data_IF_051590261410
#
_entry.id   IF_051590261410
#
_cell.length_a   1.000
_cell.length_b   1.000
_cell.length_c   1.000
_cell.angle_alpha   90.00
_cell.angle_beta   90.00
_cell.angle_gamma   90.00
#
_symmetry.space_group_name_H-M   'P 1'
#
loop_
_entity.id
_entity.type
_entity.pdbx_description
1 polymer ?
#
# COMPACT_ATOMS: atom_id res chain seq x y z
N UNK A 1 -36.64 -9.80 6.75
CA UNK A 1 -37.05 -8.22 5.88
C UNK A 1 -36.00 -7.69 5.09
N UNK A 2 -35.58 -6.79 4.42
CA UNK A 2 -35.12 -5.99 3.52
C UNK A 2 -33.61 -5.89 4.27
N UNK A 3 -34.03 -5.11 5.65
CA UNK A 3 -32.85 -4.10 6.20
C UNK A 3 -31.87 -4.84 6.65
N UNK A 4 -32.27 -6.62 7.02
CA UNK A 4 -30.73 -7.41 7.27
C UNK A 4 -29.85 -7.25 5.59
N UNK A 5 -30.75 -7.22 4.54
CA UNK A 5 -29.75 -7.54 3.60
C UNK A 5 -29.32 -6.61 3.19
N UNK A 6 -29.57 -5.48 3.34
CA UNK A 6 -28.92 -4.14 3.29
C UNK A 6 -28.04 -3.65 3.98
N UNK A 7 -27.91 -4.58 5.27
CA UNK A 7 -26.80 -4.15 6.13
C UNK A 7 -25.40 -5.24 5.54
N UNK A 8 -25.92 -6.55 5.07
CA UNK A 8 -24.63 -7.36 4.58
C UNK A 8 -24.33 -6.53 3.31
N UNK A 9 -25.33 -5.99 2.46
CA UNK A 9 -24.86 -5.76 1.22
C UNK A 9 -23.91 -4.07 1.56
N UNK A 10 -24.64 -3.31 2.59
CA UNK A 10 -23.77 -1.92 3.09
C UNK A 10 -22.40 -2.54 3.15
N UNK A 11 -22.07 -3.43 4.26
CA UNK A 11 -20.55 -4.10 4.21
C UNK A 11 -19.55 -4.82 2.88
N UNK A 12 -20.61 -4.93 2.04
CA UNK A 12 -19.78 -4.83 0.90
C UNK A 12 -19.54 -4.23 0.27
N UNK A 13 -20.36 -2.57 0.27
CA UNK A 13 -20.10 -1.85 0.05
C UNK A 13 -19.06 -1.08 0.42
N UNK A 14 -18.90 -1.31 1.60
CA UNK A 14 -17.48 -0.41 2.69
C UNK A 14 -16.26 -1.21 2.38
N UNK A 15 -15.92 -1.50 1.14
CA UNK A 15 -14.80 -1.83 0.29
C UNK A 15 -13.29 -0.73 0.05
N UNK A 16 -12.56 -1.07 0.34
CA UNK A 16 -11.41 -0.12 -0.13
C UNK A 16 -10.37 -0.32 -0.81
N UNK A 17 -9.80 0.65 -1.69
CA UNK A 17 -8.70 0.20 -2.65
C UNK A 17 -7.39 0.38 -1.85
N UNK A 18 -6.68 -0.40 -1.69
CA UNK A 18 -4.82 -0.51 -1.24
C UNK A 18 -4.39 -0.22 -2.20
N UNK A 19 -3.16 0.18 -2.10
CA UNK A 19 -1.56 0.24 -2.95
C UNK A 19 -0.44 -0.52 -2.37
N UNK A 20 -0.13 -1.10 -2.51
CA UNK A 20 0.29 -2.46 -1.80
C UNK A 20 1.88 -2.57 -2.37
N UNK A 21 3.36 -2.14 -2.07
CA UNK A 21 4.54 -2.09 -2.73
C UNK A 21 5.36 -2.72 -1.94
N UNK A 22 5.41 -3.11 -0.95
CA UNK A 22 6.07 -4.18 -0.07
C UNK A 22 5.70 -5.27 0.18
N UNK A 23 5.79 -5.72 1.30
CA UNK A 23 6.04 -7.25 1.83
C UNK A 23 4.30 -7.94 2.07
N UNK A 24 3.57 -7.23 1.48
CA UNK A 24 2.02 -6.96 1.03
C UNK A 24 1.72 -7.76 0.16
N UNK A 25 2.71 -7.68 -0.86
CA UNK A 25 2.34 -7.92 -2.46
C UNK A 25 2.56 -9.51 -2.11
N UNK A 26 1.95 -10.03 -3.60
CA UNK A 26 1.27 -11.60 -3.87
C UNK A 26 3.25 -12.04 -3.69
N UNK A 27 3.46 -12.91 -3.07
CA UNK A 27 5.19 -14.22 -3.41
C UNK A 27 5.65 -13.15 -2.29
N UNK A 28 5.14 -12.03 -1.03
CA UNK A 28 6.16 -11.50 0.05
C UNK A 28 5.77 -11.98 1.57
N UNK A 29 6.41 -12.21 2.08
CA UNK A 29 6.25 -12.59 3.81
C UNK A 29 4.79 -12.69 4.30
N UNK A 30 4.03 -11.30 4.10
CA UNK A 30 3.00 -11.06 4.67
C UNK A 30 2.26 -10.80 3.88
N UNK A 31 1.95 -11.30 2.39
CA UNK A 31 0.83 -11.47 1.69
C UNK A 31 -0.72 -12.74 2.06
N UNK A 32 0.13 -13.78 2.51
CA UNK A 32 -0.59 -14.68 2.92
C UNK A 32 -1.54 -14.59 4.41
N UNK A 33 -0.99 -14.32 5.53
CA UNK A 33 -1.49 -13.42 6.70
C UNK A 33 -2.37 -12.65 6.74
N UNK A 34 -2.45 -11.65 5.90
CA UNK A 34 -3.12 -10.00 5.60
C UNK A 34 -4.02 -9.61 4.35
N UNK A 35 -3.67 -10.40 3.62
CA UNK A 35 -4.20 -10.06 1.76
C UNK A 35 -5.05 -11.55 1.53
N UNK A 36 -5.31 -12.54 2.05
CA UNK A 36 -6.57 -13.25 2.27
C UNK A 36 -7.67 -13.22 1.86
N UNK A 37 -8.38 -12.44 1.93
CA UNK A 37 -9.69 -12.22 2.01
C UNK A 37 -9.83 -10.36 0.61
N UNK A 38 -8.67 -10.45 0.24
CA UNK A 38 -8.48 -9.30 -0.66
C UNK A 38 -8.65 -9.57 -2.02
N UNK A 39 -9.06 -8.52 -2.78
CA UNK A 39 -9.64 -9.15 -4.09
C UNK A 39 -8.48 -8.02 -5.12
N UNK A 40 -7.05 -8.82 -5.41
CA UNK A 40 -6.44 -8.58 -6.41
C UNK A 40 -6.60 -7.65 -7.58
N UNK A 41 -7.04 -6.69 -7.99
CA UNK A 41 -6.83 -5.74 -8.84
C UNK A 41 -6.37 -5.39 -9.97
N UNK A 42 -4.73 -5.64 -9.79
CA UNK A 42 -3.35 -6.01 -10.69
C UNK A 42 -2.40 -5.23 -10.86
N UNK A 43 -1.60 -4.88 -11.59
CA UNK A 43 -0.31 -4.25 -11.35
C UNK A 43 -0.69 -2.86 -11.61
N UNK A 44 -0.31 -2.06 -10.11
CA UNK A 44 -0.59 -0.41 -10.50
C UNK A 44 1.03 0.06 -10.39
N UNK A 45 0.40 1.55 -10.59
CA UNK A 45 1.89 2.24 -10.15
C UNK A 45 1.78 3.93 -10.10
N UNK A 46 2.18 4.61 -8.91
CA UNK A 46 1.70 5.69 -8.65
C UNK A 46 2.22 6.87 -9.89
N UNK A 47 1.05 7.53 -9.31
CA UNK A 47 0.59 9.07 -10.53
C UNK A 47 2.09 9.95 -10.17
N UNK A 48 2.30 9.85 -8.99
CA UNK A 48 3.57 10.87 -7.98
C UNK A 48 4.65 9.89 -8.33
N UNK A 49 5.45 11.01 -7.98
CA UNK A 49 6.82 9.84 -7.93
C UNK A 49 7.25 10.04 -6.38
N UNK A 50 7.70 9.30 -5.59
CA UNK A 50 7.95 8.60 -4.45
C UNK A 50 9.26 8.03 -4.00
N UNK A 51 10.20 8.87 -2.83
CA UNK A 51 11.30 7.74 -2.65
C UNK A 51 10.56 6.41 -1.98
N UNK A 52 10.98 5.35 -2.72
CA UNK A 52 11.23 4.01 -1.63
C UNK A 52 12.45 3.82 -1.76
N UNK A 53 12.47 3.48 -0.41
CA UNK A 53 13.78 2.74 0.35
C UNK A 53 13.60 1.94 1.21
N UNK A 54 14.92 1.06 1.11
CA UNK A 54 15.27 -0.29 2.43
C UNK A 54 15.18 0.53 3.51
N UNK A 55 14.95 1.18 4.42
CA UNK A 55 15.61 1.76 5.69
C UNK A 55 15.53 0.16 7.12
N UNK A 56 16.31 0.77 7.77
CA UNK A 56 16.66 -0.06 9.15
C UNK A 56 17.58 -1.33 8.90
N UNK A 57 18.10 -2.15 10.09
CA UNK A 57 18.63 -3.73 10.16
C UNK A 57 18.20 -4.68 9.52
N UNK A 58 16.82 -4.40 8.95
CA UNK A 58 16.02 -5.79 8.65
C UNK A 58 15.61 -4.63 7.11
N UNK A 59 15.83 -4.09 6.93
CA UNK A 59 15.99 -3.19 5.05
C UNK A 59 14.72 -3.43 4.60
N UNK A 60 13.29 -2.99 5.50
CA UNK A 60 11.94 -2.97 5.46
C UNK A 60 11.72 -1.72 4.01
N UNK A 61 10.98 -2.18 3.45
CA UNK A 61 10.12 -1.14 2.09
C UNK A 61 10.01 -0.04 2.85
N UNK A 62 10.23 0.87 2.62
CA UNK A 62 9.28 2.39 3.12
C UNK A 62 9.21 3.35 1.87
N UNK A 63 8.20 3.71 2.10
CA UNK A 63 7.63 4.37 0.56
C UNK A 63 7.60 6.23 1.46
N UNK A 64 8.10 7.09 0.93
CA UNK A 64 8.35 8.19 2.22
C UNK A 64 7.00 9.24 1.38
N UNK A 65 6.54 10.24 2.31
CA UNK A 65 5.70 10.77 1.81
C UNK A 65 6.35 12.41 1.30
N UNK A 66 7.33 12.00 0.43
CA UNK A 66 7.64 13.20 -0.23
C UNK A 66 7.18 13.27 -1.91
N UNK A 67 5.99 13.90 -1.84
CA UNK A 67 5.72 13.37 -3.87
C UNK A 67 6.62 14.66 -4.59
N UNK A 68 6.87 13.84 -5.64
CA UNK A 68 7.92 14.46 -6.67
C UNK A 68 9.07 13.82 -6.82
N UNK A 69 9.68 13.60 -5.33
CA UNK A 69 11.41 12.79 -5.21
C UNK A 69 11.05 11.46 -5.55
N UNK A 70 12.04 10.91 -6.35
CA UNK A 70 12.30 9.61 -6.44
C UNK A 70 11.67 9.03 -7.72
N UNK A 71 10.86 8.10 -7.66
CA UNK A 71 10.12 7.26 -8.73
C UNK A 71 9.21 7.02 -8.76
N UNK A 72 8.25 6.95 -9.95
CA UNK A 72 6.73 6.42 -10.00
C UNK A 72 6.55 4.58 -9.12
N UNK A 73 6.44 4.35 -8.58
CA UNK A 73 6.43 3.18 -7.54
C UNK A 73 5.33 2.17 -8.23
N UNK A 74 5.81 1.01 -8.76
CA UNK A 74 5.59 0.21 -8.77
C UNK A 74 4.56 -1.07 -7.64
N UNK A 75 3.65 -1.17 -7.49
CA UNK A 75 2.99 -1.86 -6.80
C UNK A 75 1.84 -2.81 -7.18
N UNK A 76 1.14 -3.15 -6.15
CA UNK A 76 -0.56 -4.27 -6.72
C UNK A 76 -1.39 -3.30 -5.92
N UNK A 77 -2.78 -3.27 -6.75
CA UNK A 77 -3.71 -2.71 -6.02
C UNK A 77 -4.94 -4.02 -6.15
N UNK A 78 -5.32 -3.79 -4.39
CA UNK A 78 -6.11 -4.85 -3.98
C UNK A 78 -7.37 -3.93 -3.19
N UNK A 79 -8.38 -4.50 -3.36
CA UNK A 79 -9.78 -3.99 -2.85
C UNK A 79 -9.87 -4.69 -1.45
N UNK A 80 -10.08 -4.22 0.31
CA UNK A 80 -10.45 -4.98 1.51
C UNK A 80 -11.24 -4.16 1.92
N UNK A 81 -12.42 -5.30 2.96
CA UNK A 81 -13.31 -4.89 3.31
C UNK A 81 -12.56 -4.16 4.72
N UNK A 82 -13.18 -3.93 5.84
CA UNK A 82 -13.29 -3.26 6.62
C UNK A 82 -12.12 -3.71 7.65
N UNK A 83 -12.70 -5.37 8.04
CA UNK A 83 -11.97 -5.91 8.79
C UNK A 83 -10.08 -5.94 8.23
N UNK A 84 -10.19 -6.30 6.93
CA UNK A 84 -8.63 -6.69 6.23
C UNK A 84 -8.09 -4.94 6.51
N UNK A 85 -8.85 -4.31 6.31
CA UNK A 85 -7.99 -2.76 6.49
C UNK A 85 -7.44 -2.77 7.97
N UNK A 86 -8.63 -3.01 8.86
CA UNK A 86 -7.95 -3.05 10.42
C UNK A 86 -6.45 -3.53 10.90
N UNK A 87 -6.73 -4.76 9.74
CA UNK A 87 -5.66 -5.48 10.01
C UNK A 87 -3.88 -5.22 9.59
N UNK A 88 -4.19 -4.40 8.62
CA UNK A 88 -3.29 -4.03 7.90
C UNK A 88 -3.09 -2.61 8.53
N UNK A 89 -3.35 -1.83 9.19
CA UNK A 89 -3.91 -0.77 9.47
C UNK A 89 -2.70 -1.16 10.93
N UNK A 90 -3.05 -1.99 12.11
CA UNK A 90 -2.18 -2.60 12.77
C UNK A 90 -0.90 -2.66 12.89
N UNK A 91 -0.91 -3.70 11.55
CA UNK A 91 0.49 -3.99 11.00
C UNK A 91 1.52 -3.28 10.68
N UNK A 92 1.03 -2.10 9.84
CA UNK A 92 1.73 -0.71 9.78
C UNK A 92 1.92 0.71 10.45
N UNK A 93 1.31 -0.17 12.12
CA UNK A 93 1.42 0.47 13.24
C UNK A 93 0.81 1.93 13.26
N UNK A 94 -0.17 2.41 12.62
CA UNK A 94 -0.79 3.52 12.08
C UNK A 94 -1.10 4.58 13.37
N UNK A 95 -1.37 3.59 14.84
CA UNK A 95 -1.62 4.50 15.54
C UNK A 95 -0.20 4.90 16.58
N UNK A 96 1.11 4.24 15.72
CA UNK A 96 2.17 4.99 16.62
C UNK A 96 2.60 5.55 16.30
N UNK A 97 3.77 6.48 17.03
CA UNK A 97 4.32 7.72 15.88
C UNK A 97 5.18 7.61 15.42
N UNK A 98 5.74 5.94 15.64
CA UNK A 98 7.00 5.98 14.37
C UNK A 98 6.35 4.92 13.25
N UNK A 99 4.92 4.82 13.47
CA UNK A 99 4.38 3.81 11.98
C UNK A 99 4.67 4.60 10.86
N UNK A 100 4.15 3.71 10.04
CA UNK A 100 3.54 4.62 8.73
C UNK A 100 1.97 5.17 9.11
N UNK A 101 1.60 6.20 7.84
CA UNK A 101 0.51 6.86 7.69
C UNK A 101 -0.19 6.43 6.85
N UNK A 102 -1.67 6.41 7.26
CA UNK A 102 -2.20 5.36 5.80
C UNK A 102 -2.82 6.87 5.03
N UNK A 103 -2.65 7.13 3.73
CA UNK A 103 -2.73 8.46 3.08
C UNK A 103 -3.42 7.59 1.55
N UNK A 104 -4.00 8.82 1.49
CA UNK A 104 -4.39 8.51 0.20
C UNK A 104 -4.22 8.88 -1.12
N UNK A 105 -3.42 8.51 -2.09
CA UNK A 105 -2.78 8.59 -2.98
C UNK A 105 -3.30 7.86 -4.50
N UNK A 106 -3.09 8.80 -5.68
CA UNK A 106 -3.49 8.67 -6.72
C UNK A 106 -2.47 7.74 -7.43
N UNK A 107 -3.26 6.22 -8.34
CA UNK A 107 -2.23 4.98 -8.82
C UNK A 107 -2.95 4.65 -10.08
N UNK A 108 -2.00 4.26 -11.27
CA UNK A 108 -2.79 4.17 -12.59
C UNK A 108 -2.62 2.66 -12.73
N UNK A 109 -2.86 1.60 -13.30
CA UNK A 109 -2.61 0.51 -13.95
C UNK A 109 -0.96 0.36 -14.63
N UNK A 110 -0.43 -0.12 -14.44
CA UNK A 110 0.50 -0.68 -14.89
C UNK A 110 0.84 -1.13 -16.28
N UNK A 111 -0.30 -1.23 -17.04
CA UNK A 111 -0.65 -1.70 -18.31
C UNK A 111 -0.99 -0.17 -19.22
N UNK A 112 -1.79 0.99 -18.49
CA UNK A 112 -2.41 1.64 -18.89
C UNK A 112 -2.04 3.29 -18.21
N UNK A 113 -0.92 3.33 -18.83
CA UNK A 113 -0.18 4.49 -17.88
C UNK A 113 -1.21 5.72 -17.68
N UNK A 114 -1.58 6.67 -17.18
CA UNK A 114 -2.31 7.67 -16.83
C UNK A 114 -3.59 7.28 -17.75
N UNK A 115 -4.10 6.40 -17.58
CA UNK A 115 -5.40 6.02 -17.63
C UNK A 115 -5.47 5.25 -16.56
N UNK A 116 -7.12 4.71 -16.41
CA UNK A 116 -7.73 3.92 -15.63
C UNK A 116 -6.94 4.50 -13.77
N UNK A 117 -6.99 5.85 -13.85
CA UNK A 117 -6.53 6.36 -12.50
C UNK A 117 -7.57 6.32 -11.34
N UNK A 118 -7.05 5.45 -9.90
CA UNK A 118 -7.76 5.62 -8.81
C UNK A 118 -7.36 6.28 -7.84
N UNK A 119 -8.00 6.83 -7.00
CA UNK A 119 -7.71 6.96 -5.53
C UNK A 119 -7.34 6.15 -4.41
N UNK A 120 -6.27 5.57 -3.60
CA UNK A 120 -5.96 4.55 -2.97
C UNK A 120 -5.28 4.89 -1.72
N UNK A 121 -5.54 3.63 -0.71
CA UNK A 121 -5.17 4.21 0.30
C UNK A 121 -3.38 3.69 -0.25
N UNK A 122 -2.61 3.95 0.69
CA UNK A 122 -1.47 3.57 0.94
C UNK A 122 -0.58 3.69 2.11
N UNK A 123 0.59 2.88 2.59
CA UNK A 123 1.08 3.24 3.51
C UNK A 123 2.71 4.47 3.37
N UNK A 124 2.07 5.54 4.11
CA UNK A 124 3.53 5.96 3.33
C UNK A 124 4.07 6.37 5.00
N UNK A 125 5.64 6.39 5.25
CA UNK A 125 6.47 6.91 5.81
C UNK A 125 7.24 8.70 6.03
N UNK A 126 6.38 9.34 7.06
CA UNK A 126 6.57 10.82 7.18
C UNK A 126 8.32 10.83 7.19
N UNK A 127 8.75 11.96 6.29
CA UNK A 127 10.26 11.96 6.04
C UNK A 127 10.83 12.34 6.87
N UNK A 128 10.47 12.62 8.23
CA UNK A 128 11.18 12.98 9.44
C UNK A 128 11.16 11.77 9.85
N UNK A 129 10.58 10.91 10.46
CA UNK A 129 10.80 9.23 10.43
C UNK A 129 11.92 8.37 9.52
N UNK A 130 12.50 8.51 9.16
CA UNK A 130 13.24 8.00 8.07
C UNK A 130 14.71 8.41 7.80
N UNK A 131 15.44 7.93 9.35
CA UNK A 131 16.69 8.16 9.35
C UNK A 131 17.36 6.82 8.98
N UNK A 132 17.08 5.94 8.90
CA UNK A 132 18.27 4.99 8.43
C UNK A 132 18.13 4.11 7.15
N UNK A 133 18.39 4.99 5.68
CA UNK A 133 18.47 4.49 4.84
C UNK A 133 19.58 3.37 4.03
N UNK A 134 19.02 2.60 4.19
CA UNK A 134 20.04 1.56 3.51
C UNK A 134 20.12 1.12 2.15
N UNK A 135 19.01 1.71 1.07
CA UNK A 135 19.68 2.25 -0.32
C UNK A 135 19.31 2.94 -1.27
N UNK A 136 19.39 2.85 -2.25
CA UNK A 136 18.98 4.30 -2.81
C UNK A 136 17.44 4.04 -3.55
N UNK A 137 16.81 5.50 -3.90
CA UNK A 137 15.59 5.23 -4.35
C UNK A 137 15.38 3.98 -5.48
N UNK A 138 14.09 3.42 -5.09
CA UNK A 138 13.94 2.30 -6.16
C UNK A 138 12.36 2.44 -7.01
N UNK A 139 12.08 1.42 -7.53
CA UNK A 139 10.88 1.79 -8.60
C UNK A 139 9.70 0.76 -7.98
N UNK A 140 10.62 -0.21 -6.72
CA UNK A 140 9.92 -1.55 -6.91
C UNK A 140 10.65 -2.58 -5.78
N UNK A 141 9.97 -2.80 -5.15
CA UNK A 141 10.04 -3.72 -3.92
C UNK A 141 10.26 -4.83 -4.50
N UNK A 142 11.37 -5.65 -4.62
CA UNK A 142 11.36 -7.10 -5.83
C UNK A 142 11.98 -8.29 -4.87
N UNK A 143 12.06 -9.60 -5.11
CA UNK A 143 12.98 -10.53 -4.37
C UNK A 143 14.22 -10.20 -4.36
N UNK A 144 14.95 -9.52 -5.11
CA UNK A 144 16.23 -8.71 -5.63
C UNK A 144 16.82 -7.71 -4.50
N UNK A 145 15.57 -7.08 -3.81
CA UNK A 145 15.79 -5.98 -3.56
C UNK A 145 15.35 -6.89 -1.64
N UNK A 146 14.75 -7.75 -1.34
CA UNK A 146 14.42 -8.33 -0.13
C UNK A 146 15.46 -9.28 -0.02
#
# INVERSE_FOLDING_TARGET
MSEKYFFIADNKLMRHLVFVYGTLKKGFPNHDNYMESAKRLGKYQTIEKYPLVLCGARYVPCMIDSPGKGHHVEGELYEVDDECLNRIDALERIQDSDGYRRTVIRVSSSERINQDIKEALAYLMPPDQVTDRRSKNLKAYDLAAA
#
